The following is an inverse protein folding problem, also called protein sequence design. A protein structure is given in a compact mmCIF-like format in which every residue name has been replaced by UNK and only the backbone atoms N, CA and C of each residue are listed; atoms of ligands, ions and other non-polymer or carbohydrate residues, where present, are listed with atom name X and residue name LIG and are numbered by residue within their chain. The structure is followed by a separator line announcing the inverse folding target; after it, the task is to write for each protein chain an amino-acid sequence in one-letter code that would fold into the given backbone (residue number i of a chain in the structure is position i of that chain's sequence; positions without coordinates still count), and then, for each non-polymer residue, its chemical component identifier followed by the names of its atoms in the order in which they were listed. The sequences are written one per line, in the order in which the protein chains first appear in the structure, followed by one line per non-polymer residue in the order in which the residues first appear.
data_IF_756888986964
#
_entry.id   IF_756888986964
#
_cell.length_a   1.000
_cell.length_b   1.000
_cell.length_c   1.000
_cell.angle_alpha   90.00
_cell.angle_beta   90.00
_cell.angle_gamma   90.00
#
_symmetry.space_group_name_H-M   'P 1'
#
loop_
_entity.id
_entity.type
_entity.pdbx_description
1 polymer ?
#
# COMPACT_ATOMS: atom_id res chain seq x y z
N UNK A 1 12.54 27.82 6.53
CA UNK A 1 11.57 26.85 5.21
C UNK A 1 12.20 25.25 5.09
N UNK A 2 12.52 24.93 5.26
CA UNK A 2 12.84 23.35 5.47
C UNK A 2 11.97 22.70 6.00
N UNK A 3 11.98 22.14 5.61
CA UNK A 3 10.73 20.54 6.24
C UNK A 3 9.39 20.69 6.19
N UNK A 4 9.00 21.11 4.73
CA UNK A 4 7.50 20.67 4.29
C UNK A 4 7.47 19.09 3.65
N UNK A 5 8.97 18.66 3.60
CA UNK A 5 8.68 17.18 2.84
C UNK A 5 8.55 16.35 4.18
N UNK A 6 9.49 16.47 5.36
CA UNK A 6 8.87 15.64 6.55
C UNK A 6 7.19 15.19 6.44
N UNK A 7 6.40 16.41 6.98
CA UNK A 7 5.46 15.87 7.47
C UNK A 7 4.41 15.94 6.07
N UNK A 8 4.88 15.75 4.78
CA UNK A 8 4.06 15.03 4.00
C UNK A 8 4.36 13.53 3.66
N UNK A 9 4.91 12.95 4.32
CA UNK A 9 5.68 11.39 4.65
C UNK A 9 4.50 10.65 5.26
N UNK A 10 3.81 10.04 5.44
CA UNK A 10 3.42 8.91 5.88
C UNK A 10 4.33 7.75 6.19
N UNK A 11 4.17 6.88 7.72
CA UNK A 11 5.45 5.88 7.74
C UNK A 11 5.10 5.11 8.49
N UNK A 12 4.99 3.27 8.17
CA UNK A 12 4.29 2.56 8.95
C UNK A 12 5.30 1.87 9.15
N UNK A 13 5.37 0.96 10.52
CA UNK A 13 6.75 -0.15 10.96
C UNK A 13 5.89 -1.48 11.69
N UNK A 14 6.29 -2.29 11.17
CA UNK A 14 5.73 -3.21 12.22
C UNK A 14 6.63 -4.81 12.05
N UNK A 15 6.73 -5.56 13.61
CA UNK A 15 7.79 -6.51 13.08
C UNK A 15 6.62 -7.89 13.26
N UNK A 16 7.10 -8.86 12.02
CA UNK A 16 6.55 -9.75 11.63
C UNK A 16 6.77 -11.03 12.81
N UNK A 17 6.29 -11.90 12.89
CA UNK A 17 7.10 -13.41 13.50
C UNK A 17 7.10 -13.89 12.34
N UNK A 18 7.56 -13.23 11.33
CA UNK A 18 8.13 -14.61 10.38
C UNK A 18 9.44 -14.84 9.60
N UNK A 19 9.46 -15.55 9.06
CA UNK A 19 10.70 -15.21 7.97
C UNK A 19 10.87 -14.57 6.93
N UNK A 20 11.75 -13.88 6.40
CA UNK A 20 11.56 -12.41 5.58
C UNK A 20 11.31 -13.10 3.91
N UNK A 21 12.14 -14.28 3.47
CA UNK A 21 11.50 -14.87 2.39
C UNK A 21 9.80 -15.07 2.42
N UNK A 22 9.62 -15.52 3.85
CA UNK A 22 7.86 -16.02 3.33
C UNK A 22 6.77 -14.47 3.45
N UNK A 23 7.65 -13.16 4.02
CA UNK A 23 6.87 -12.19 3.97
C UNK A 23 7.00 -11.61 2.57
N UNK A 24 8.27 -11.87 2.18
CA UNK A 24 8.15 -11.40 0.74
C UNK A 24 7.40 -11.84 -0.70
N UNK A 25 7.07 -13.07 0.01
CA UNK A 25 5.92 -14.22 -0.86
C UNK A 25 4.51 -12.84 -0.67
N UNK A 26 4.68 -12.97 0.45
CA UNK A 26 2.73 -12.34 1.08
C UNK A 26 3.04 -10.85 0.15
N UNK A 27 3.77 -10.13 -0.27
CA UNK A 27 3.78 -8.59 -0.80
C UNK A 27 3.90 -9.34 -2.10
N UNK A 28 4.64 -10.09 -2.85
CA UNK A 28 4.91 -10.40 -4.38
C UNK A 28 4.22 -11.62 -4.98
N UNK A 29 3.77 -12.40 -4.24
CA UNK A 29 2.61 -13.34 -5.11
C UNK A 29 1.14 -12.39 -4.98
N UNK A 30 0.74 -12.38 -5.72
CA UNK A 30 -0.88 -11.53 -6.30
C UNK A 30 -1.84 -12.24 -5.23
N UNK A 31 -2.10 -13.47 -5.43
CA UNK A 31 -2.82 -14.55 -4.65
C UNK A 31 -2.92 -14.26 -3.28
N UNK A 32 -1.47 -13.95 -2.81
CA UNK A 32 -1.16 -14.09 -1.23
C UNK A 32 -1.26 -12.68 -0.91
N UNK A 33 -1.25 -11.58 -1.65
CA UNK A 33 -1.01 -10.07 -1.66
C UNK A 33 -2.69 -9.51 -1.42
N UNK A 34 -3.37 -9.81 -2.22
CA UNK A 34 -4.76 -9.77 -2.74
C UNK A 34 -5.99 -9.85 -0.95
N UNK A 35 -5.41 -11.31 -0.58
CA UNK A 35 -5.71 -11.52 0.36
C UNK A 35 -5.82 -10.50 2.32
N UNK A 36 -4.58 -9.36 1.88
CA UNK A 36 -4.71 -8.36 2.82
C UNK A 36 -4.14 -7.38 2.64
N UNK A 37 -4.07 -7.47 1.85
CA UNK A 37 -4.12 -5.63 0.83
C UNK A 37 -5.89 -4.99 1.56
N UNK A 38 -5.35 -3.77 1.58
CA UNK A 38 -6.76 -2.75 1.59
C UNK A 38 -7.18 -3.12 3.40
N UNK A 39 -7.96 -1.98 3.42
CA UNK A 39 -8.75 -2.39 5.12
C UNK A 39 -9.96 -3.51 5.49
N UNK A 40 -9.71 -3.80 6.62
CA UNK A 40 -10.51 -4.93 7.06
C UNK A 40 -11.95 -4.78 6.85
N UNK A 41 -12.46 -6.04 6.55
CA UNK A 41 -14.32 -6.25 5.89
C UNK A 41 -13.97 -5.22 3.99
N UNK A 42 -13.39 -5.97 3.47
CA UNK A 42 -12.98 -5.32 2.07
C UNK A 42 -12.53 -7.01 1.41
N UNK A 43 -13.07 -6.93 0.29
CA UNK A 43 -12.89 -8.64 -0.18
C UNK A 43 -12.08 -7.80 -1.85
N UNK A 44 -10.64 -7.97 -1.77
CA UNK A 44 -9.99 -7.68 -3.24
C UNK A 44 -9.76 -8.52 -4.10
N UNK A 45 -9.57 -8.83 -5.30
CA UNK A 45 -9.85 -9.22 -6.39
C UNK A 45 -8.66 -8.64 -7.30
N UNK A 46 -7.88 -9.60 -7.54
CA UNK A 46 -6.65 -9.39 -8.77
C UNK A 46 -7.34 -8.93 -9.97
N UNK A 47 -6.88 -7.96 -10.85
CA UNK A 47 -7.62 -7.86 -12.28
C UNK A 47 -6.67 -8.23 -13.28
N UNK A 48 -5.06 -7.56 -13.12
CA UNK A 48 -3.78 -7.68 -13.85
C UNK A 48 -3.00 -7.45 -12.70
N UNK A 49 -1.94 -8.57 -12.82
CA UNK A 49 -0.87 -8.74 -11.94
C UNK A 49 0.72 -8.59 -12.88
N UNK A 50 1.63 -7.87 -12.94
CA UNK A 50 3.01 -8.29 -13.14
C UNK A 50 3.83 -7.50 -12.58
N UNK A 51 4.58 -8.30 -11.41
CA UNK A 51 5.05 -7.75 -10.23
C UNK A 51 6.64 -7.55 -10.71
N UNK A 52 7.12 -7.03 -11.28
CA UNK A 52 8.53 -6.15 -11.72
C UNK A 52 8.60 -5.16 -12.00
N UNK A 53 10.05 -4.65 -12.01
CA UNK A 53 10.02 -3.19 -12.67
C UNK A 53 9.21 -3.26 -13.89
N UNK A 54 8.74 -1.77 -14.13
CA UNK A 54 7.98 -1.30 -14.70
C UNK A 54 6.44 -1.85 -15.57
N UNK A 55 6.31 -3.44 -14.28
CA UNK A 55 5.10 -3.89 -14.54
C UNK A 55 4.02 -3.26 -13.44
N UNK A 56 2.36 -3.66 -14.22
CA UNK A 56 1.82 -3.23 -13.45
C UNK A 56 0.89 -4.12 -12.81
N UNK A 57 0.28 -3.75 -11.07
CA UNK A 57 -0.42 -4.83 -10.90
C UNK A 57 -2.22 -3.89 -10.65
N UNK A 58 -3.25 -4.31 -11.16
CA UNK A 58 -4.44 -3.91 -11.31
C UNK A 58 -5.16 -4.87 -10.40
N UNK A 59 -6.32 -3.93 -8.89
CA UNK A 59 -6.79 -4.69 -8.35
C UNK A 59 -8.56 -4.24 -8.02
N UNK A 60 -9.83 -4.75 -7.60
CA UNK A 60 -10.53 -4.66 -7.52
C UNK A 60 -10.72 -4.45 -5.64
N UNK A 61 -11.21 -3.38 -5.13
CA UNK A 61 -11.96 -3.63 -3.87
C UNK A 61 -13.32 -3.48 -3.65
N UNK A 62 -14.09 -4.64 -3.28
CA UNK A 62 -15.10 -4.27 -2.79
C UNK A 62 -15.62 -4.16 -1.26
N UNK A 63 -16.00 -3.07 -0.79
CA UNK A 63 -16.35 -3.05 0.48
C UNK A 63 -17.75 -3.71 0.95
N UNK A 64 -17.68 -4.07 2.31
CA UNK A 64 -18.96 -5.30 2.95
C UNK A 64 -20.49 -4.37 2.80
N UNK A 65 -20.32 -2.59 2.13
CA UNK A 65 -21.98 -1.76 2.03
C UNK A 65 -20.55 -0.93 0.90
N UNK A 66 -21.39 -0.27 0.30
CA UNK A 66 -21.03 0.45 -1.54
C UNK A 66 -20.38 -0.27 -2.35
N UNK A 67 -19.94 1.05 -2.76
CA UNK A 67 -19.56 0.58 -4.45
C UNK A 67 -18.09 0.46 -4.57
N UNK A 68 -17.69 -0.73 -5.26
CA UNK A 68 -16.20 -1.02 -5.87
C UNK A 68 -15.31 0.30 -5.86
N UNK A 69 -13.85 -0.18 -5.23
CA UNK A 69 -13.19 0.69 -6.20
C UNK A 69 -11.97 0.13 -6.54
N UNK A 70 -11.32 0.68 -7.34
CA UNK A 70 -10.26 -0.01 -8.25
C UNK A 70 -8.98 0.96 -7.73
N UNK A 71 -7.66 0.32 -7.74
CA UNK A 71 -6.71 0.70 -7.18
C UNK A 71 -5.28 -0.01 -8.74
N UNK A 72 -4.59 0.31 -8.92
CA UNK A 72 -3.68 0.12 -9.63
C UNK A 72 -1.68 0.58 -8.81
N UNK A 73 -1.20 -0.24 -9.22
CA UNK A 73 0.86 0.12 -8.67
C UNK A 73 1.36 -0.32 -9.88
N UNK A 74 2.51 0.49 -10.18
CA UNK A 74 3.40 0.65 -11.01
C UNK A 74 4.13 0.83 -10.51
N UNK A 75 4.93 -0.70 -11.07
CA UNK A 75 6.52 -0.96 -9.69
C UNK A 75 7.51 -0.27 -10.65
N UNK A 76 8.21 0.11 -9.69
CA UNK A 76 9.78 1.10 -9.92
C UNK A 76 10.94 0.18 -9.59
N UNK A 77 11.20 -0.67 -8.67
CA UNK A 77 12.20 -1.54 -8.33
C UNK A 77 11.50 -3.10 -7.23
N UNK A 78 12.14 -3.60 -7.91
CA UNK A 78 11.99 -5.20 -7.21
C UNK A 78 12.77 -5.63 -6.75
N UNK A 79 13.52 -5.88 -5.42
CA UNK A 79 14.64 -6.27 -5.26
C UNK A 79 14.17 -7.48 -4.00
N UNK A 80 14.29 -8.52 -4.42
CA UNK A 80 14.27 -9.54 -3.37
C UNK A 80 15.05 -10.02 -2.76
N UNK A 81 15.33 -10.13 -1.52
CA UNK A 81 13.84 -10.46 -0.70
C UNK A 81 13.51 -8.89 0.09
N UNK A 82 14.00 -7.94 -0.22
CA UNK A 82 14.02 -6.66 0.82
C UNK A 82 13.25 -5.11 0.27
N UNK A 83 13.44 -5.40 -1.09
CA UNK A 83 12.60 -4.21 -1.13
C UNK A 83 11.40 -3.52 -2.55
N UNK A 84 10.72 -2.97 -2.26
CA UNK A 84 9.73 -2.62 -3.43
C UNK A 84 9.42 -1.20 -3.32
N UNK A 85 9.35 -0.50 -4.52
CA UNK A 85 9.39 0.95 -4.61
C UNK A 85 8.28 0.98 -5.61
N UNK A 86 6.64 1.16 -5.25
CA UNK A 86 5.94 1.37 -6.62
C UNK A 86 5.41 2.49 -6.46
N UNK A 87 4.61 2.84 -7.61
CA UNK A 87 3.88 4.08 -7.01
C UNK A 87 2.11 3.86 -7.38
N UNK A 88 0.94 4.21 -6.72
CA UNK A 88 0.06 3.81 -6.20
C UNK A 88 -1.24 4.68 -6.87
N UNK A 89 -1.89 4.52 -7.23
CA UNK A 89 -2.87 5.04 -7.74
C UNK A 89 -4.61 4.49 -7.46
N UNK A 90 -5.43 5.25 -7.24
CA UNK A 90 -7.15 5.05 -7.62
C UNK A 90 -6.79 4.84 -8.98
N UNK A 91 -8.06 3.94 -9.25
CA UNK A 91 -7.90 3.54 -10.92
C UNK A 91 -9.31 3.53 -11.39
N UNK A 92 -10.00 3.09 -12.39
CA UNK A 92 -10.82 2.95 -13.18
C UNK A 92 -11.33 1.26 -13.60
N UNK A 93 -12.22 0.77 -13.79
CA UNK A 93 -12.66 -0.69 -14.23
C UNK A 93 -11.71 -1.48 -15.09
N UNK A 94 -10.63 -0.40 -16.09
CA UNK A 94 -9.22 -0.71 -17.15
C UNK A 94 -8.00 -0.51 -16.37
N UNK A 95 -7.80 0.00 -15.08
CA UNK A 95 -6.97 0.49 -15.09
C UNK A 95 -6.20 1.46 -15.14
N UNK A 96 -6.69 2.55 -15.75
CA UNK A 96 -5.95 4.05 -15.64
C UNK A 96 -6.80 4.69 -14.81
N UNK A 97 -5.67 5.71 -14.50
CA UNK A 97 -5.70 6.40 -13.21
C UNK A 97 -6.62 7.12 -13.47
N UNK A 98 -7.51 7.34 -11.64
CA UNK A 98 -8.71 8.14 -11.91
C UNK A 98 -8.99 9.26 -10.55
N UNK A 99 -9.26 9.76 -10.21
CA UNK A 99 -9.74 10.64 -9.21
C UNK A 99 -10.29 9.98 -7.67
N UNK A 100 -9.81 10.01 -6.74
CA UNK A 100 -10.50 9.39 -5.58
C UNK A 100 -11.57 9.97 -5.24
N UNK A 101 -12.42 8.67 -5.07
CA UNK A 101 -14.18 9.16 -4.80
C UNK A 101 -14.51 9.85 -3.29
N UNK A 102 -13.30 10.77 -2.91
CA UNK A 102 -13.66 11.50 -1.68
C UNK A 102 -12.81 12.73 -2.02
N UNK A 103 -13.23 13.65 -0.62
CA UNK A 103 -12.55 14.84 -1.04
C UNK A 103 -12.53 16.31 -2.09
N UNK A 104 -13.81 15.46 -2.79
CA UNK A 104 -13.99 15.97 -4.19
C UNK A 104 -13.09 15.59 -5.35
N UNK A 105 -12.81 14.90 -5.26
CA UNK A 105 -11.16 14.63 -6.04
C UNK A 105 -10.33 14.78 -5.92
N UNK A 106 -9.84 16.31 -5.01
CA UNK A 106 -8.87 16.29 -4.62
C UNK A 106 -7.96 15.80 -3.74
N UNK A 107 -7.42 14.50 -4.01
CA UNK A 107 -6.65 13.47 -3.79
C UNK A 107 -5.53 13.63 -4.45
N UNK A 108 -4.06 13.36 -3.88
CA UNK A 108 -3.36 12.82 -4.93
C UNK A 108 -3.20 12.56 -5.48
N UNK A 109 -2.89 12.11 -6.97
CA UNK A 109 -3.69 11.04 -8.09
C UNK A 109 -2.47 9.67 -8.10
N UNK A 110 -1.22 10.20 -7.41
CA UNK A 110 -0.20 9.26 -7.29
C UNK A 110 0.96 9.34 -5.74
N UNK A 111 0.72 8.13 -5.28
CA UNK A 111 1.34 7.87 -4.17
C UNK A 111 2.77 7.36 -4.40
N UNK A 112 4.04 7.40 -4.32
CA UNK A 112 5.31 6.82 -4.20
C UNK A 112 5.12 6.03 -3.09
N UNK A 113 5.60 4.67 -3.14
CA UNK A 113 5.23 3.51 -1.76
C UNK A 113 6.51 3.21 -1.97
N UNK A 114 7.06 3.23 -0.62
CA UNK A 114 8.54 2.25 -0.53
C UNK A 114 8.17 0.99 0.70
N UNK A 115 8.63 0.19 0.69
CA UNK A 115 8.12 -0.86 1.22
C UNK A 115 9.81 -1.53 1.43
N UNK A 116 10.37 -1.52 3.07
CA UNK A 116 11.70 -2.29 3.17
C UNK A 116 11.31 -3.53 4.00
N UNK A 117 11.99 -4.43 3.99
CA UNK A 117 12.32 -5.79 4.51
C UNK A 117 13.06 -6.51 5.16
N UNK A 118 13.80 -6.11 6.41
CA UNK A 118 14.99 -6.68 6.88
C UNK A 118 14.78 -7.52 8.00
N UNK A 119 15.93 -8.64 8.25
CA UNK A 119 15.45 -9.26 9.14
C UNK A 119 15.80 -9.12 10.62
N UNK A 120 14.80 -9.78 11.89
CA UNK A 120 15.09 -8.65 13.12
C UNK A 120 14.89 -10.33 13.63
N UNK A 121 16.08 -10.93 14.09
CA UNK A 121 15.59 -11.72 15.05
C UNK A 121 15.53 -13.36 14.10
N UNK A 122 14.45 -13.77 14.56
CA UNK A 122 13.69 -14.82 13.72
C UNK A 122 12.62 -14.21 13.09
N UNK A 123 12.33 -12.82 12.81
CA UNK A 123 11.28 -12.36 12.26
C UNK A 123 11.45 -10.98 11.00
N UNK A 124 10.86 -10.68 10.75
CA UNK A 124 11.26 -9.63 9.94
C UNK A 124 10.80 -8.40 10.06
N UNK A 125 11.24 -6.85 9.92
CA UNK A 125 10.82 -5.84 10.10
C UNK A 125 10.12 -5.23 9.12
N UNK A 126 8.98 -4.73 8.83
CA UNK A 126 8.98 -4.20 7.47
C UNK A 126 8.65 -2.35 7.95
N UNK A 127 8.95 -2.00 7.00
CA UNK A 127 9.04 -0.34 6.78
C UNK A 127 8.14 -0.22 5.97
N UNK A 128 7.03 1.00 5.71
CA UNK A 128 6.34 1.31 4.72
C UNK A 128 6.43 2.65 4.91
N UNK A 129 7.10 3.55 3.32
CA UNK A 129 6.65 5.13 3.47
C UNK A 129 5.18 5.52 2.51
N UNK A 130 4.65 5.97 2.56
CA UNK A 130 3.70 6.50 1.71
C UNK A 130 3.74 8.26 1.32
N UNK A 131 3.90 8.82 0.01
CA UNK A 131 4.12 10.08 0.17
C UNK A 131 3.14 10.20 -1.05
N UNK A 132 3.15 11.46 -1.32
CA UNK A 132 2.22 12.26 -3.07
C UNK A 132 3.27 12.32 -3.80
N UNK A 133 3.16 12.67 -5.07
CA UNK A 133 3.80 12.89 -5.98
C UNK A 133 3.37 13.97 -6.96
N UNK A 134 4.04 15.03 -7.30
CA UNK A 134 3.77 16.16 -8.24
C UNK A 134 1.75 16.22 -8.00
N UNK A 135 1.35 16.67 -6.74
CA UNK A 135 0.71 17.17 -6.24
C UNK A 135 0.25 19.00 -6.25
N UNK A 136 -1.09 19.23 -6.29
CA UNK A 136 -1.33 20.13 -6.09
C UNK A 136 -1.71 20.45 -4.13
N UNK A 137 -1.45 21.86 -3.71
CA UNK A 137 -1.09 22.29 -2.52
C UNK A 137 -2.13 21.72 -1.80
N UNK A 138 -3.74 22.26 -2.27
CA UNK A 138 -4.37 21.33 -1.49
C UNK A 138 -5.13 19.95 -1.61
N UNK A 139 -4.45 19.29 -2.56
CA UNK A 139 -4.26 17.39 -2.45
C UNK A 139 -3.15 17.27 -1.43
N UNK A 140 -2.14 18.07 -1.31
CA UNK A 140 -0.95 17.66 -0.82
C UNK A 140 -1.64 17.56 0.81
N UNK A 141 -2.67 18.94 0.94
CA UNK A 141 -3.20 18.98 2.73
C UNK A 141 -4.09 17.71 3.01
N UNK A 142 -4.95 17.62 2.08
CA UNK A 142 -5.70 16.54 2.31
C UNK A 142 -5.00 15.27 2.51
N UNK A 143 -4.07 14.94 1.88
CA UNK A 143 -3.24 13.85 2.60
C UNK A 143 -2.32 13.49 3.83
N UNK A 144 -2.34 15.44 4.08
CA UNK A 144 -1.76 15.49 5.83
C UNK A 144 -2.90 15.34 6.74
N UNK A 145 -3.96 15.79 6.35
CA UNK A 145 -4.96 16.03 7.67
C UNK A 145 -5.65 14.45 7.14
N UNK A 146 -4.81 13.59 6.83
CA UNK A 146 -5.69 11.81 6.51
C UNK A 146 -4.62 11.15 7.38
N UNK A 147 -3.19 11.65 7.42
CA UNK A 147 -2.72 10.41 8.14
C UNK A 147 -3.02 9.69 9.08
N UNK A 148 -3.47 10.22 10.21
CA UNK A 148 -4.16 10.00 11.14
C UNK A 148 -5.02 8.52 11.05
N UNK A 149 -5.78 8.93 9.84
CA UNK A 149 -6.49 7.36 9.09
C UNK A 149 -6.09 6.52 8.51
N UNK A 150 -4.78 6.93 7.86
CA UNK A 150 -3.83 5.83 7.17
C UNK A 150 -3.44 5.08 8.25
N UNK A 151 -2.91 5.68 9.55
CA UNK A 151 -2.50 4.75 10.34
C UNK A 151 -3.84 3.54 10.85
N UNK A 152 -4.59 3.75 10.80
CA UNK A 152 -5.95 2.79 11.42
C UNK A 152 -5.87 1.96 9.82
N UNK A 153 -5.62 1.97 8.46
CA UNK A 153 -6.49 1.58 7.24
C UNK A 153 -4.89 0.63 7.18
N UNK A 154 -3.53 1.20 7.11
CA UNK A 154 -2.14 0.28 7.01
C UNK A 154 -2.47 -1.01 8.79
N UNK A 155 -2.40 0.04 9.33
CA UNK A 155 -2.63 -1.35 11.15
C UNK A 155 -3.18 -2.50 11.02
N UNK A 156 -4.83 -1.91 9.83
CA UNK A 156 -5.59 -2.81 9.92
C UNK A 156 -5.55 -3.90 8.54
N UNK A 157 -4.45 -3.51 7.61
CA UNK A 157 -3.96 -4.64 6.58
C UNK A 157 -3.07 -5.33 6.98
N UNK A 158 -2.12 -4.76 7.46
CA UNK A 158 -0.92 -5.28 8.55
C UNK A 158 -0.95 -6.66 9.52
N UNK A 159 -2.48 -6.11 10.34
CA UNK A 159 -2.94 -7.07 11.45
C UNK A 159 -3.35 -8.54 9.94
N UNK A 160 -4.27 -7.66 8.84
CA UNK A 160 -4.29 -9.10 8.23
C UNK A 160 -3.11 -9.98 7.33
N UNK A 161 -2.50 -9.16 7.37
CA UNK A 161 -0.87 -9.67 7.02
C UNK A 161 -0.34 -10.91 7.70
N UNK A 162 -0.15 -10.51 8.80
CA UNK A 162 0.06 -11.22 10.31
C UNK A 162 -1.07 -12.73 10.54
N UNK A 163 -2.14 -12.20 10.04
CA UNK A 163 -3.32 -13.45 10.38
C UNK A 163 -3.17 -14.32 9.07
N UNK A 164 -2.68 -14.04 7.78
CA UNK A 164 -2.62 -14.77 6.62
C UNK A 164 -1.02 -15.49 6.65
N UNK A 165 -0.14 -14.84 7.51
CA UNK A 165 1.31 -15.98 7.96
C UNK A 165 1.14 -16.43 8.81
N UNK A 166 0.04 -16.16 9.69
CA UNK A 166 0.15 -17.24 10.86
C UNK A 166 1.07 -17.17 12.09
N UNK A 167 1.45 -15.45 12.35
CA UNK A 167 2.48 -14.83 13.40
C UNK A 167 1.64 -13.62 14.16
N UNK A 168 2.66 -13.61 14.97
CA UNK A 168 2.54 -12.32 15.53
C UNK A 168 2.95 -11.14 14.65
N UNK A 169 1.96 -9.81 15.05
CA UNK A 169 2.71 -8.61 14.23
C UNK A 169 2.86 -7.57 15.92
N UNK A 170 4.02 -7.16 15.60
CA UNK A 170 4.54 -5.81 16.70
C UNK A 170 4.61 -4.83 16.14
#
# INVERSE_FOLDING_TARGET
MADSHADTVFTIARTFAAPRERVWQAWTDPAQLIQWLGPKGTTGTVIAADIRPGGLLHWRMDPAEGAPMWGRAVYREVIAPSRLVYVQSFSDERGGIERAPFFDGRWPLEMLTVVTLYEEGAGTHVTLTWMPIGCEDDERANFISNIPSMHGGWGGSFERLGELLGCEVE
#
